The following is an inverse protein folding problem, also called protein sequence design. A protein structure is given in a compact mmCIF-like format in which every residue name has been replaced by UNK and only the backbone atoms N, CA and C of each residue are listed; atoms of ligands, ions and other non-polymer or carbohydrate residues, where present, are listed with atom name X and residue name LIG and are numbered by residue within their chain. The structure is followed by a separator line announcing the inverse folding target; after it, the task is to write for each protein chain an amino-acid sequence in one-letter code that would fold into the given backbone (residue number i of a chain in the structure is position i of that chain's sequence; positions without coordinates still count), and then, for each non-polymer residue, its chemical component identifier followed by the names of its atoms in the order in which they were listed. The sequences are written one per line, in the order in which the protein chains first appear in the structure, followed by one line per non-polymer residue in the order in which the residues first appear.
data_IF_434627679047
#
_entry.id   IF_434627679047
#
_cell.length_a   1.000
_cell.length_b   1.000
_cell.length_c   1.000
_cell.angle_alpha   90.00
_cell.angle_beta   90.00
_cell.angle_gamma   90.00
#
_symmetry.space_group_name_H-M   'P 1'
#
loop_
_entity.id
_entity.type
_entity.pdbx_description
1 polymer ?
#
# COMPACT_ATOMS: atom_id res chain seq x y z
N UNK A 1 16.25 -7.31 20.33
CA UNK A 1 17.02 -8.17 19.76
C UNK A 1 15.93 -8.99 19.05
N UNK A 2 15.86 -9.38 17.71
CA UNK A 2 14.92 -10.43 17.10
C UNK A 2 15.53 -11.54 17.08
N UNK A 3 15.01 -12.58 17.20
CA UNK A 3 15.25 -14.44 16.60
C UNK A 3 15.19 -13.88 15.04
N UNK A 4 16.69 -15.03 15.06
CA UNK A 4 17.27 -14.96 13.53
C UNK A 4 16.40 -15.92 12.71
N UNK A 5 16.07 -15.74 11.48
CA UNK A 5 14.71 -16.54 10.45
C UNK A 5 16.37 -17.71 9.49
N UNK A 6 16.52 -18.68 10.38
CA UNK A 6 17.57 -19.75 9.37
C UNK A 6 16.54 -20.33 8.15
N UNK A 7 15.00 -20.64 8.23
CA UNK A 7 14.87 -21.61 7.59
C UNK A 7 15.28 -22.80 8.13
N UNK A 8 14.06 -23.88 7.25
CA UNK A 8 14.39 -25.39 7.24
C UNK A 8 15.02 -26.22 6.18
N UNK A 9 15.86 -26.65 5.28
CA UNK A 9 15.68 -27.22 4.38
C UNK A 9 14.98 -28.47 3.82
N UNK A 10 14.28 -28.57 2.81
CA UNK A 10 13.40 -29.59 2.90
C UNK A 10 14.28 -31.22 2.84
N UNK A 11 15.91 -31.24 2.40
CA UNK A 11 16.67 -32.07 2.96
C UNK A 11 16.74 -32.50 4.70
N UNK A 12 16.26 -31.53 5.40
CA UNK A 12 16.31 -31.68 6.99
C UNK A 12 14.67 -32.67 7.91
N UNK A 13 14.03 -32.41 6.52
CA UNK A 13 12.90 -32.84 6.80
C UNK A 13 11.96 -34.18 6.24
N UNK A 14 13.19 -34.69 5.78
CA UNK A 14 13.32 -36.01 5.06
C UNK A 14 12.72 -37.29 6.25
N UNK A 15 12.13 -38.30 5.96
CA UNK A 15 11.54 -38.85 6.83
C UNK A 15 13.00 -39.96 7.37
N UNK A 16 13.95 -40.02 6.61
CA UNK A 16 15.22 -40.92 6.80
C UNK A 16 16.32 -40.27 7.27
N UNK A 17 16.04 -38.75 7.57
CA UNK A 17 17.17 -37.59 7.92
C UNK A 17 17.21 -37.39 9.66
N UNK A 18 18.11 -37.41 9.91
CA UNK A 18 18.69 -37.22 11.39
C UNK A 18 18.16 -36.02 12.18
N UNK A 19 17.58 -36.21 13.06
CA UNK A 19 16.72 -34.56 14.29
C UNK A 19 18.62 -34.64 15.03
N UNK A 20 19.17 -32.96 14.22
CA UNK A 20 20.46 -32.51 14.14
C UNK A 20 19.51 -31.31 15.23
N UNK A 21 21.18 -30.92 16.20
CA UNK A 21 20.83 -29.73 17.37
C UNK A 21 20.20 -28.30 16.14
N UNK A 22 20.88 -27.71 15.35
CA UNK A 22 20.76 -27.30 14.21
C UNK A 22 19.24 -27.45 14.00
N UNK A 23 18.48 -28.38 13.63
CA UNK A 23 16.58 -28.67 12.96
C UNK A 23 15.79 -28.27 14.08
N UNK A 24 16.77 -28.78 15.69
CA UNK A 24 15.57 -28.26 16.78
C UNK A 24 15.60 -27.18 17.05
N UNK A 25 17.24 -26.32 16.79
CA UNK A 25 17.01 -25.02 17.45
C UNK A 25 15.81 -24.01 16.41
N UNK A 26 16.11 -24.14 14.37
CA UNK A 26 15.45 -23.73 13.62
C UNK A 26 14.21 -24.07 14.23
N UNK A 27 13.42 -25.38 14.64
CA UNK A 27 12.23 -25.55 14.83
C UNK A 27 11.34 -24.76 15.96
N UNK A 28 12.82 -24.26 17.05
CA UNK A 28 11.88 -23.22 17.97
C UNK A 28 12.04 -22.16 17.71
N UNK A 29 13.11 -21.49 16.94
CA UNK A 29 13.22 -20.04 16.23
C UNK A 29 12.59 -19.71 15.39
N UNK A 30 12.50 -20.18 14.47
CA UNK A 30 11.90 -19.86 12.67
C UNK A 30 10.33 -19.44 13.49
N UNK A 31 9.40 -20.29 13.87
CA UNK A 31 8.60 -19.32 14.41
C UNK A 31 8.16 -18.26 15.33
N UNK A 32 9.21 -18.24 16.04
CA UNK A 32 9.32 -16.94 16.77
C UNK A 32 9.80 -16.30 16.19
N UNK A 33 10.63 -16.17 15.00
CA UNK A 33 11.13 -14.79 13.74
C UNK A 33 10.48 -14.42 13.10
N UNK A 34 9.63 -15.60 12.55
CA UNK A 34 8.28 -15.15 12.08
C UNK A 34 7.75 -14.52 12.66
N UNK A 35 6.71 -14.40 14.45
CA UNK A 35 6.26 -13.81 14.51
C UNK A 35 7.03 -12.39 15.12
N UNK A 36 7.98 -12.44 15.44
CA UNK A 36 8.90 -10.99 15.74
C UNK A 36 8.95 -10.18 14.01
N UNK A 37 8.81 -10.88 12.75
CA UNK A 37 8.64 -10.40 11.54
C UNK A 37 10.32 -10.06 11.77
N UNK A 38 11.08 -10.83 11.60
CA UNK A 38 12.71 -10.62 11.66
C UNK A 38 12.84 -10.93 9.89
N UNK A 39 14.05 -10.52 9.98
CA UNK A 39 14.29 -10.44 8.41
C UNK A 39 14.45 -11.61 7.40
N UNK A 40 14.31 -12.04 6.21
CA UNK A 40 14.60 -12.83 5.66
C UNK A 40 13.24 -13.85 5.88
N UNK A 41 12.10 -13.71 7.30
CA UNK A 41 11.14 -14.80 7.37
C UNK A 41 10.46 -14.94 6.49
N UNK A 42 9.07 -15.16 6.20
CA UNK A 42 8.40 -15.43 5.36
C UNK A 42 7.33 -13.78 6.16
N UNK A 43 6.54 -12.89 4.85
CA UNK A 43 5.65 -11.78 5.47
C UNK A 43 4.38 -12.76 6.47
N UNK A 44 4.31 -12.05 7.06
CA UNK A 44 3.12 -12.50 7.82
C UNK A 44 1.58 -11.55 6.52
N UNK A 45 0.92 -12.73 6.26
CA UNK A 45 0.17 -11.76 5.07
C UNK A 45 -1.32 -11.34 5.78
N UNK A 46 -1.47 -11.00 6.81
CA UNK A 46 -2.65 -10.64 7.57
C UNK A 46 -2.29 -9.25 8.45
N UNK A 47 -0.66 -8.83 8.35
CA UNK A 47 -0.37 -7.81 8.87
C UNK A 47 -0.51 -6.79 7.24
N UNK A 48 0.16 -5.47 7.49
CA UNK A 48 0.45 -4.42 6.54
C UNK A 48 2.13 -4.90 5.64
N UNK A 49 1.88 -5.18 5.00
CA UNK A 49 3.41 -5.09 4.20
C UNK A 49 3.62 -4.91 2.90
N UNK A 50 4.95 -4.41 2.39
CA UNK A 50 5.15 -4.18 0.81
C UNK A 50 4.27 -4.75 0.07
N UNK A 51 3.91 -4.03 -0.82
CA UNK A 51 2.91 -4.78 -2.13
C UNK A 51 4.00 -5.86 -2.64
N UNK A 52 5.40 -5.28 -2.86
CA UNK A 52 6.31 -6.25 -3.74
C UNK A 52 7.24 -7.20 -2.07
N UNK A 53 6.54 -7.36 -1.57
CA UNK A 53 7.62 -8.00 -0.26
C UNK A 53 7.16 -9.17 -0.50
N UNK A 54 8.26 -10.45 -0.43
CA UNK A 54 7.51 -11.99 -0.30
C UNK A 54 8.10 -12.50 1.36
N UNK A 55 9.15 -11.67 1.94
CA UNK A 55 10.03 -12.14 3.29
C UNK A 55 10.20 -10.51 3.72
N UNK A 56 9.76 -10.70 5.18
CA UNK A 56 10.57 -9.16 5.76
C UNK A 56 11.64 -8.59 5.07
N UNK A 57 12.04 -7.32 5.14
CA UNK A 57 13.16 -7.07 4.87
C UNK A 57 13.42 -6.64 3.00
N UNK A 58 12.26 -7.16 2.22
CA UNK A 58 12.71 -7.54 0.98
C UNK A 58 11.37 -6.15 0.52
N UNK A 59 11.87 -5.72 -0.98
CA UNK A 59 10.81 -4.79 -1.14
C UNK A 59 10.64 -3.84 -0.36
N UNK A 60 10.11 -2.49 -0.81
CA UNK A 60 10.08 -1.31 0.09
C UNK A 60 8.77 -0.80 -0.24
N UNK A 61 7.96 -1.51 -0.94
CA UNK A 61 6.68 -1.17 -1.22
C UNK A 61 6.46 0.31 -2.14
N UNK A 62 7.68 1.17 -2.38
CA UNK A 62 7.75 2.27 -3.24
C UNK A 62 6.85 1.87 -4.75
N UNK A 63 6.50 2.72 -5.41
CA UNK A 63 6.10 2.65 -6.77
C UNK A 63 6.33 4.04 -7.45
N UNK A 64 6.14 5.30 -6.82
CA UNK A 64 6.88 6.42 -7.66
C UNK A 64 7.73 6.84 -6.37
N UNK A 65 8.29 7.79 -7.13
CA UNK A 65 9.75 8.88 -6.38
C UNK A 65 10.01 9.87 -7.31
N UNK A 66 9.67 10.97 -7.16
CA UNK A 66 9.87 11.97 -7.88
C UNK A 66 11.37 12.42 -8.86
N UNK A 67 12.14 12.01 -7.74
CA UNK A 67 13.92 11.64 -8.38
C UNK A 67 13.84 10.95 -9.51
N UNK A 68 13.00 9.49 -9.76
CA UNK A 68 13.30 9.14 -11.13
C UNK A 68 11.99 9.22 -11.54
N UNK A 69 10.97 9.34 -11.73
CA UNK A 69 9.63 9.38 -12.53
C UNK A 69 9.73 11.17 -13.07
N UNK A 70 10.16 12.18 -12.21
CA UNK A 70 10.10 13.29 -12.41
C UNK A 70 8.56 13.91 -12.42
N UNK A 71 8.31 14.92 -13.29
CA UNK A 71 6.65 15.78 -13.06
C UNK A 71 5.97 15.20 -13.61
N UNK A 72 4.91 14.39 -13.09
CA UNK A 72 3.92 13.95 -13.67
C UNK A 72 2.50 14.57 -13.37
N UNK A 73 1.57 14.45 -14.29
CA UNK A 73 0.02 14.81 -14.25
C UNK A 73 -0.62 14.06 -12.87
N UNK A 74 -0.25 12.64 -12.83
CA UNK A 74 -1.37 11.47 -11.88
C UNK A 74 -0.16 10.20 -12.17
N UNK A 75 -0.35 9.76 -10.29
CA UNK A 75 0.49 8.79 -10.28
C UNK A 75 -0.50 7.91 -10.14
N UNK A 76 -0.58 6.32 -11.02
CA UNK A 76 -1.16 5.13 -11.13
C UNK A 76 -0.45 4.36 -10.38
N UNK A 77 -1.63 3.22 -9.05
CA UNK A 77 -0.69 2.61 -8.58
C UNK A 77 -0.24 1.26 -9.36
N UNK A 78 0.37 0.39 -9.08
CA UNK A 78 0.36 -1.06 -9.38
C UNK A 78 -1.39 -1.61 -9.62
N UNK A 79 -1.21 -3.21 -10.26
CA UNK A 79 -2.28 -3.59 -10.59
C UNK A 79 -2.95 -4.15 -8.79
N UNK A 80 -3.84 -4.52 -8.44
CA UNK A 80 -4.28 -4.77 -7.39
C UNK A 80 -4.85 -6.57 -8.09
N UNK A 81 -4.08 -7.33 -7.04
CA UNK A 81 -4.43 -8.91 -7.35
C UNK A 81 -5.65 -9.10 -5.75
N UNK A 82 -6.60 -10.03 -6.31
CA UNK A 82 -7.30 -10.90 -5.78
C UNK A 82 -7.26 -11.47 -4.04
N UNK A 83 -7.93 -10.87 -3.47
CA UNK A 83 -7.10 -11.42 -1.91
C UNK A 83 -6.57 -10.54 -0.99
N UNK A 84 -6.64 -9.46 -1.67
CA UNK A 84 -5.96 -8.13 -0.66
C UNK A 84 -6.88 -7.23 -0.86
N UNK A 85 -6.36 -6.68 0.76
CA UNK A 85 -6.65 -5.12 0.84
C UNK A 85 -5.29 -4.24 0.73
N UNK A 86 -5.52 -2.78 0.14
CA UNK A 86 -3.99 -2.01 -0.08
C UNK A 86 -4.68 -0.66 0.89
N UNK A 87 -3.29 0.07 0.95
CA UNK A 87 -3.18 0.87 1.60
C UNK A 87 -2.05 1.49 0.69
N UNK A 88 -2.46 3.40 0.29
CA UNK A 88 -1.17 3.89 -0.34
C UNK A 88 -0.62 4.72 1.07
N UNK A 89 -0.15 5.18 0.84
CA UNK A 89 1.22 6.05 1.92
C UNK A 89 1.96 7.32 1.11
N UNK A 90 1.99 8.34 1.32
CA UNK A 90 2.20 9.47 1.00
C UNK A 90 3.55 10.09 1.77
N UNK A 91 4.53 10.53 0.80
CA UNK A 91 5.67 10.88 1.42
C UNK A 91 6.29 11.83 1.03
N UNK A 92 6.13 13.11 1.74
CA UNK A 92 6.09 14.35 1.42
C UNK A 92 5.71 14.87 -0.37
N UNK A 93 4.77 14.18 -0.68
CA UNK A 93 4.14 14.42 -2.08
C UNK A 93 3.77 16.14 -2.35
N UNK A 94 4.35 16.22 -3.27
CA UNK A 94 4.18 18.08 -3.42
C UNK A 94 3.86 18.10 -5.33
N UNK A 95 3.04 19.64 -5.32
CA UNK A 95 3.41 20.29 -6.45
C UNK A 95 3.81 21.42 -6.16
N UNK A 96 4.62 22.45 -7.40
CA UNK A 96 4.84 23.62 -7.41
C UNK A 96 3.99 24.86 -7.23
N UNK A 97 4.11 26.29 -7.05
CA UNK A 97 3.19 27.28 -6.62
C UNK A 97 2.34 27.18 -5.69
N UNK A 98 1.13 27.45 -5.67
CA UNK A 98 -0.20 28.11 -4.60
C UNK A 98 -0.78 27.15 -5.02
N UNK A 99 -1.57 26.75 -3.55
CA UNK A 99 -2.59 25.27 -3.20
C UNK A 99 -3.46 24.95 -4.30
N UNK A 100 -3.51 23.85 -4.20
CA UNK A 100 -3.93 23.30 -5.90
C UNK A 100 -5.13 21.79 -4.97
N UNK A 101 -6.15 21.61 -5.80
CA UNK A 101 -7.07 19.87 -5.49
C UNK A 101 -5.76 19.08 -5.07
N UNK A 102 -5.62 18.11 -4.02
CA UNK A 102 -5.69 16.50 -4.66
C UNK A 102 -5.93 15.54 -4.22
N UNK A 103 -6.26 14.93 -5.69
CA UNK A 103 -7.84 14.03 -5.71
C UNK A 103 -7.01 12.37 -5.67
N UNK A 104 -8.17 11.56 -5.94
CA UNK A 104 -8.39 10.21 -6.08
C UNK A 104 -9.26 9.65 -6.83
N UNK A 105 -8.50 9.02 -7.70
CA UNK A 105 -9.75 8.26 -9.23
C UNK A 105 -9.78 6.38 -8.40
N UNK A 106 -10.66 5.24 -8.99
CA UNK A 106 -10.54 4.27 -8.60
C UNK A 106 -10.59 3.76 -10.54
N UNK A 107 -9.72 2.93 -10.76
CA UNK A 107 -10.22 2.47 -11.81
C UNK A 107 -11.14 1.50 -11.95
N UNK A 108 -12.20 1.16 -12.37
CA UNK A 108 -13.68 0.05 -12.61
C UNK A 108 -13.23 -0.59 -13.49
N UNK A 109 -13.07 -2.64 -12.95
CA UNK A 109 -12.93 -3.29 -14.15
C UNK A 109 -13.51 -3.78 -15.16
N UNK A 110 -14.91 -3.30 -14.78
CA UNK A 110 -15.94 -3.58 -15.41
C UNK A 110 -16.40 -2.57 -16.35
N UNK A 111 -16.61 -1.56 -15.97
CA UNK A 111 -16.76 0.21 -16.70
C UNK A 111 -15.18 -0.03 -17.69
N UNK A 112 -14.44 -0.43 -17.25
CA UNK A 112 -12.90 -0.07 -17.99
C UNK A 112 -12.61 1.05 -18.10
N UNK A 113 -12.98 2.04 -17.30
CA UNK A 113 -13.13 3.47 -16.95
C UNK A 113 -12.34 4.11 -15.57
N UNK A 114 -11.71 4.75 -15.20
CA UNK A 114 -11.71 5.76 -13.98
C UNK A 114 -13.49 6.14 -13.28
N UNK A 115 -13.06 6.38 -11.82
CA UNK A 115 -14.32 6.93 -11.45
C UNK A 115 -14.37 8.63 -11.53
N UNK A 116 -14.72 8.96 -11.47
CA UNK A 116 -14.72 10.70 -11.17
C UNK A 116 -13.69 10.76 -9.83
N UNK A 117 -13.11 12.05 -10.18
CA UNK A 117 -12.17 12.78 -9.01
C UNK A 117 -12.90 13.01 -7.64
N UNK A 118 -12.84 12.29 -6.89
CA UNK A 118 -13.04 12.63 -5.44
C UNK A 118 -11.95 13.89 -5.10
N UNK A 119 -11.75 14.86 -4.25
CA UNK A 119 -11.04 15.52 -3.87
C UNK A 119 -11.04 15.26 -2.42
N UNK A 120 -9.52 15.15 -2.09
CA UNK A 120 -9.54 14.12 -0.75
C UNK A 120 -8.92 15.97 0.24
N UNK A 121 -8.33 16.96 -0.09
CA UNK A 121 -7.76 17.67 0.08
C UNK A 121 -7.62 18.92 -0.87
N UNK A 122 -8.21 20.16 -0.45
CA UNK A 122 -7.94 21.04 -0.94
C UNK A 122 -8.42 22.69 -0.01
N UNK A 123 -7.50 23.52 -0.45
CA UNK A 123 -6.27 23.92 -1.23
C UNK A 123 -5.19 23.50 -0.42
N UNK A 124 -4.34 22.49 -1.46
CA UNK A 124 -2.61 22.10 -1.04
C UNK A 124 -1.34 21.91 -1.84
N UNK A 125 -0.60 22.35 -1.20
CA UNK A 125 0.48 22.20 -1.92
C UNK A 125 1.84 20.91 -1.43
N UNK A 126 1.70 20.52 -0.72
CA UNK A 126 2.43 19.22 0.30
C UNK A 126 0.93 18.67 0.68
N UNK A 127 1.31 16.83 0.61
CA UNK A 127 0.46 15.59 1.07
C UNK A 127 0.90 14.56 1.72
N UNK A 128 0.59 14.80 3.17
CA UNK A 128 1.54 12.95 3.72
C UNK A 128 0.21 12.42 4.42
N UNK A 129 0.10 11.12 4.69
CA UNK A 129 -0.66 10.26 5.24
C UNK A 129 -0.59 9.20 4.48
N UNK A 130 -1.80 8.59 4.46
CA UNK A 130 -2.27 7.70 3.91
C UNK A 130 -3.63 7.41 3.33
N UNK A 131 -4.34 6.32 2.82
CA UNK A 131 -5.79 6.02 1.83
C UNK A 131 -5.49 4.65 2.00
N UNK A 132 -6.41 4.29 2.73
CA UNK A 132 -6.61 2.14 2.90
C UNK A 132 -8.11 2.50 1.87
N UNK A 133 -7.87 1.25 1.38
CA UNK A 133 -8.48 0.84 0.18
C UNK A 133 -8.90 -0.70 0.67
N UNK A 134 -10.06 -0.47 1.59
CA UNK A 134 -10.71 -2.03 1.89
C UNK A 134 -11.40 -2.62 0.92
N UNK A 135 -11.28 -3.89 0.80
CA UNK A 135 -12.44 -4.95 -0.23
C UNK A 135 -12.25 -4.17 -1.52
N UNK A 136 -11.49 -3.86 -1.97
CA UNK A 136 -11.41 -3.17 -3.48
C UNK A 136 -11.36 -4.14 -4.37
N UNK A 137 -10.98 -5.68 -4.33
CA UNK A 137 -11.52 -6.64 -4.80
C UNK A 137 -12.32 -7.76 -5.02
N UNK A 138 -13.36 -6.75 -4.46
CA UNK A 138 -14.59 -7.79 -4.08
C UNK A 138 -15.50 -6.82 -5.01
N UNK A 139 -16.41 -7.92 -5.91
CA UNK A 139 -17.62 -6.84 -6.52
C UNK A 139 -18.39 -6.77 -5.53
N UNK A 140 -18.68 -5.29 -5.68
CA UNK A 140 -19.47 -4.47 -5.16
C UNK A 140 -20.38 -3.87 -5.71
N UNK A 141 -21.14 -3.21 -5.18
CA UNK A 141 -22.07 -1.95 -5.99
C UNK A 141 -21.46 -0.56 -5.08
N UNK A 142 -20.79 -0.49 -4.84
CA UNK A 142 -20.13 0.59 -4.18
C UNK A 142 -18.96 0.39 -3.37
N UNK A 143 -17.77 1.17 -3.55
CA UNK A 143 -16.33 0.71 -2.81
C UNK A 143 -15.82 2.45 -1.48
N UNK A 144 -15.58 1.62 -0.39
CA UNK A 144 -15.28 2.98 0.62
C UNK A 144 -14.13 3.15 0.64
N UNK A 145 -13.71 4.19 0.66
CA UNK A 145 -11.91 4.00 0.93
C UNK A 145 -12.20 5.15 2.25
N UNK A 146 -10.58 4.78 3.08
CA UNK A 146 -11.02 5.31 4.77
C UNK A 146 -9.56 6.27 4.14
N UNK A 147 -9.26 7.55 4.33
CA UNK A 147 -8.33 8.63 3.81
C UNK A 147 -7.50 9.40 5.43
N UNK A 148 -6.70 9.26 5.83
CA UNK A 148 -5.85 9.81 6.80
C UNK A 148 -4.81 10.61 6.01
N UNK A 149 -5.51 12.23 5.31
CA UNK A 149 -4.29 12.63 4.31
C UNK A 149 -4.27 14.40 5.49
N UNK A 150 -2.99 14.16 5.59
CA UNK A 150 -2.55 15.86 6.24
C UNK A 150 -1.82 16.45 4.91
N UNK A 151 -1.70 17.59 4.95
CA UNK A 151 -0.89 18.88 3.95
C UNK A 151 -0.75 20.22 4.44
N UNK A 152 -0.25 21.10 3.74
CA UNK A 152 0.14 22.16 4.16
C UNK A 152 -0.36 23.15 2.59
N UNK A 153 -0.80 23.93 2.89
CA UNK A 153 -1.39 25.17 1.10
C UNK A 153 -0.32 25.65 0.71
N UNK A 154 0.83 25.84 1.95
CA UNK A 154 2.50 26.93 1.93
C UNK A 154 2.80 27.22 3.12
N UNK A 155 2.79 27.58 4.07
CA UNK A 155 2.87 27.41 5.31
C UNK A 155 1.77 26.88 6.71
N UNK A 156 0.55 26.81 6.29
CA UNK A 156 -0.62 26.46 7.04
C UNK A 156 -0.83 25.30 6.79
N UNK A 157 -0.88 24.62 7.98
CA UNK A 157 -1.14 22.90 8.48
C UNK A 157 -2.76 22.92 7.76
N UNK A 158 -2.92 22.53 6.91
CA UNK A 158 -4.81 21.76 6.40
C UNK A 158 -4.73 20.11 7.32
N UNK A 159 -5.45 19.56 7.60
CA UNK A 159 -6.06 18.59 7.84
C UNK A 159 -6.96 18.41 7.05
N UNK A 160 -6.96 16.83 6.35
CA UNK A 160 -8.21 15.93 5.64
C UNK A 160 -8.89 15.57 6.77
N UNK A 161 -10.16 15.70 7.05
CA UNK A 161 -11.04 15.07 8.16
C UNK A 161 -10.46 13.58 7.90
N UNK A 162 -11.13 12.47 8.46
CA UNK A 162 -11.08 10.91 8.05
C UNK A 162 -12.27 10.89 8.29
N UNK A 163 -12.38 11.07 6.34
CA UNK A 163 -13.63 10.92 5.55
C UNK A 163 -13.49 10.09 4.96
N UNK A 164 -14.15 8.88 5.32
CA UNK A 164 -15.10 7.48 4.68
C UNK A 164 -15.62 8.00 3.70
N UNK A 165 -15.20 7.54 2.27
CA UNK A 165 -15.28 8.19 0.99
C UNK A 165 -15.90 7.40 -0.01
N UNK A 166 -16.73 6.97 -0.26
CA UNK A 166 -17.54 6.18 -0.72
C UNK A 166 -17.90 6.49 -2.60
N UNK A 167 -17.50 5.62 -3.31
CA UNK A 167 -17.57 5.65 -4.62
C UNK A 167 -18.51 4.46 -5.01
N UNK A 168 -19.73 5.19 -5.12
CA UNK A 168 -21.01 4.45 -5.60
C UNK A 168 -20.78 4.20 -7.75
N UNK A 169 -21.56 2.77 -7.56
CA UNK A 169 -21.21 2.15 -8.96
C UNK A 169 -22.92 2.14 -9.27
N UNK A 170 -23.10 1.68 -10.88
CA UNK A 170 -24.19 2.10 -11.71
C UNK A 170 -24.22 0.42 -11.91
N UNK A 171 -23.39 -0.53 -11.48
CA UNK A 171 -23.07 -1.85 -11.66
C UNK A 171 -22.00 -2.70 -10.68
N UNK A 172 -22.11 -3.84 -10.15
CA UNK A 172 -21.07 -4.41 -9.26
C UNK A 172 -19.45 -4.49 -9.46
N UNK A 173 -18.84 -4.00 -9.22
CA UNK A 173 -17.28 -4.64 -10.14
C UNK A 173 -16.74 -4.49 -8.62
N UNK A 174 -15.12 -4.97 -9.54
CA UNK A 174 -13.99 -4.92 -8.44
C UNK A 174 -12.79 -3.67 -9.48
N UNK A 175 -12.16 -3.13 -8.71
CA UNK A 175 -11.33 -2.28 -8.91
C UNK A 175 -9.79 -2.83 -9.04
N UNK A 176 -9.60 -2.28 -9.83
CA UNK A 176 -8.32 -2.63 -10.98
C UNK A 176 -7.15 -2.35 -10.11
N UNK A 177 -7.51 -0.56 -9.94
CA UNK A 177 -6.06 -0.12 -9.43
C UNK A 177 -6.79 1.34 -8.84
N UNK A 178 -5.66 2.13 -8.27
CA UNK A 178 -5.89 3.42 -7.99
C UNK A 178 -5.35 4.60 -8.67
N UNK A 179 -5.48 5.90 -8.62
CA UNK A 179 -4.75 6.91 -9.07
C UNK A 179 -5.17 7.97 -8.69
N UNK A 180 -4.05 9.17 -8.05
CA UNK A 180 -3.89 10.16 -7.13
C UNK A 180 -3.11 10.96 -8.12
N UNK A 181 -3.74 12.29 -8.40
CA UNK A 181 -2.91 13.65 -8.90
C UNK A 181 -3.19 15.15 -8.36
N UNK A 182 -2.68 16.20 -8.55
CA UNK A 182 -2.95 17.44 -7.58
C UNK A 182 -3.63 17.48 -9.07
N UNK A 183 -4.17 19.00 -9.12
CA UNK A 183 -5.04 19.07 -10.41
C UNK A 183 -3.57 19.97 -11.53
N UNK A 184 -2.30 19.88 -11.23
CA UNK A 184 -1.32 20.05 -12.08
C UNK A 184 -0.36 19.20 -11.63
N UNK A 185 1.01 19.27 -12.35
CA UNK A 185 1.84 17.88 -12.49
C UNK A 185 2.58 17.95 -10.87
N UNK A 186 2.70 17.06 -10.25
CA UNK A 186 4.12 17.07 -9.16
C UNK A 186 5.33 17.85 -9.30
N UNK A 187 5.71 18.06 -8.41
CA UNK A 187 7.27 18.09 -7.85
C UNK A 187 7.86 18.11 -6.80
N UNK A 188 7.74 16.82 -6.22
CA UNK A 188 8.51 16.27 -5.25
C UNK A 188 7.23 15.10 -4.80
N UNK A 189 8.46 14.10 -3.73
CA UNK A 189 7.80 13.28 -2.94
C UNK A 189 7.67 11.91 -3.37
N UNK A 190 7.13 10.99 -2.66
CA UNK A 190 7.19 9.54 -2.84
C UNK A 190 6.28 8.60 -2.84
N UNK A 191 5.42 8.00 -3.53
CA UNK A 191 4.32 7.29 -2.88
C UNK A 191 4.75 5.66 -2.71
N UNK A 192 4.00 5.16 -1.65
CA UNK A 192 4.57 3.05 -1.46
C UNK A 192 3.24 3.23 -0.94
N UNK A 193 3.18 1.03 -1.50
CA UNK A 193 2.11 0.93 -1.63
C UNK A 193 2.17 -0.58 -0.76
N UNK A 194 1.43 -0.59 -0.23
CA UNK A 194 0.97 -1.77 1.20
C UNK A 194 -0.12 -2.59 0.54
N UNK A 195 -0.23 -3.91 1.26
CA UNK A 195 -0.98 -4.49 1.00
C UNK A 195 -1.30 -5.73 2.46
N UNK A 196 -2.45 -6.27 2.57
CA UNK A 196 -2.61 -7.07 3.71
C UNK A 196 -3.41 -8.18 2.99
N UNK A 197 -3.72 -9.65 3.54
CA UNK A 197 -4.63 -10.81 2.76
C UNK A 197 -6.20 -10.00 3.65
N UNK A 198 -7.21 -10.03 2.55
CA UNK A 198 -8.11 -10.14 3.19
C UNK A 198 -8.81 -11.22 4.10
N UNK A 199 -9.62 -10.55 5.48
CA UNK A 199 -10.01 -11.34 6.30
C UNK A 199 -11.52 -11.95 5.70
#
# INVERSE_FOLDING_TARGET
MTTAYTGIPNGDIDQDSPVTQELITALRDDPIAIAEGAIGAPVTAAGWHPYNSTLNGTGDGKFYDFAVHGAVASIETPAFADGYEYMIIFDDLKKAGTGVDFRIELYRDTAAAYSSAFVLLSPVSTVNGKIELPQVRRSMGAHVIISDVTGVTSTTPVAGGGIATVFAHSAAQKIGKARVSFTTNTSAGKLYLYRRSLQ
#
